data_IF_791334226547
#
_entry.id   IF_791334226547
#
_cell.length_a   1.000
_cell.length_b   1.000
_cell.length_c   1.000
_cell.angle_alpha   90.00
_cell.angle_beta   90.00
_cell.angle_gamma   90.00
#
_symmetry.space_group_name_H-M   'P 1'
#
loop_
_entity.id
_entity.type
_entity.pdbx_description
1 polymer ?
#
# COMPACT_ATOMS: atom_id res chain seq x y z
N UNK A 1 6.64 -12.48 6.01
CA UNK A 1 7.09 -12.61 4.60
C UNK A 1 6.87 -11.40 4.20
N UNK A 2 7.83 -10.99 3.15
CA UNK A 2 8.15 -9.70 2.49
C UNK A 2 7.47 -9.54 1.52
N UNK A 3 6.74 -8.22 1.72
CA UNK A 3 5.87 -7.61 0.59
C UNK A 3 6.42 -5.97 0.35
N UNK A 4 6.11 -5.89 -1.50
CA UNK A 4 7.07 -4.43 -1.83
C UNK A 4 5.33 -3.62 -1.71
N UNK A 5 5.42 -2.58 -1.03
CA UNK A 5 4.68 -1.50 -1.40
C UNK A 5 5.06 -0.40 -2.39
N UNK A 6 4.63 -0.07 -3.48
CA UNK A 6 4.90 1.05 -4.55
C UNK A 6 3.51 1.83 -4.55
N UNK A 7 4.05 3.09 -4.18
CA UNK A 7 3.10 4.12 -4.05
C UNK A 7 2.72 5.04 -5.32
N UNK A 8 1.65 5.35 -5.70
CA UNK A 8 1.58 6.18 -6.74
C UNK A 8 2.18 7.38 -6.65
N UNK A 9 2.31 8.61 -7.35
CA UNK A 9 2.76 10.11 -7.72
C UNK A 9 2.39 10.67 -6.31
N UNK A 10 1.12 10.53 -6.59
CA UNK A 10 0.33 11.36 -5.64
C UNK A 10 0.63 11.11 -4.22
N UNK A 11 0.87 9.76 -3.57
CA UNK A 11 1.29 9.20 -2.19
C UNK A 11 2.89 9.38 -2.12
N UNK A 12 3.63 9.49 -3.19
CA UNK A 12 5.18 9.39 -3.59
C UNK A 12 5.32 10.63 -2.96
N UNK A 13 5.09 11.52 -3.15
CA UNK A 13 5.06 12.42 -2.87
C UNK A 13 5.12 13.41 -0.90
N UNK A 14 4.05 12.59 -0.54
CA UNK A 14 4.28 12.77 1.28
C UNK A 14 4.67 11.65 1.94
N UNK A 15 5.70 10.58 0.98
CA UNK A 15 6.38 9.50 1.96
C UNK A 15 7.67 10.18 1.71
N UNK A 16 8.63 9.27 2.16
CA UNK A 16 10.33 9.25 2.47
C UNK A 16 10.89 8.99 0.85
N UNK A 17 10.16 7.86 0.34
CA UNK A 17 10.29 7.20 -0.54
C UNK A 17 9.02 6.80 -1.26
N UNK A 18 9.03 6.31 -3.14
CA UNK A 18 8.05 5.99 -3.72
C UNK A 18 8.03 4.42 -3.85
N UNK A 19 9.19 3.31 -2.71
CA UNK A 19 8.85 2.25 -3.08
C UNK A 19 9.30 1.79 -1.33
N UNK A 20 8.60 0.59 -0.61
CA UNK A 20 8.55 0.34 0.99
C UNK A 20 8.69 -1.03 0.74
N UNK A 21 9.37 -1.88 1.69
CA UNK A 21 9.69 -3.00 1.65
C UNK A 21 8.74 -3.51 2.93
N UNK A 22 7.78 -4.37 3.22
CA UNK A 22 7.12 -4.49 4.80
C UNK A 22 7.67 -5.96 5.30
N UNK A 23 8.30 -6.16 6.30
CA UNK A 23 7.85 -7.53 6.81
C UNK A 23 6.47 -7.56 7.39
N UNK A 24 5.73 -8.46 7.04
CA UNK A 24 4.55 -8.75 7.86
C UNK A 24 4.45 -10.36 7.99
N UNK A 25 3.80 -10.27 9.19
CA UNK A 25 3.13 -11.63 9.56
C UNK A 25 2.58 -12.69 8.17
N UNK A 26 2.67 -14.07 8.13
CA UNK A 26 2.18 -15.05 7.11
C UNK A 26 0.33 -14.63 7.21
N UNK A 27 -0.19 -14.38 6.41
CA UNK A 27 -1.43 -14.68 6.10
C UNK A 27 -2.19 -12.87 5.88
N UNK A 28 -1.08 -12.57 6.26
CA UNK A 28 -1.17 -10.97 6.37
C UNK A 28 -2.26 -10.03 5.38
N UNK A 29 -3.30 -8.81 5.37
CA UNK A 29 -3.81 -8.72 4.83
C UNK A 29 -3.54 -7.17 3.95
N UNK A 30 -4.26 -6.64 2.87
CA UNK A 30 -3.87 -5.40 2.19
C UNK A 30 -4.04 -4.34 3.57
N UNK A 31 -5.15 -4.61 4.20
CA UNK A 31 -5.31 -3.71 5.12
C UNK A 31 -4.29 -3.52 6.43
N UNK A 32 -3.53 -4.86 6.67
CA UNK A 32 -2.26 -4.74 7.70
C UNK A 32 -1.31 -4.44 6.86
N UNK A 33 -1.08 -4.46 5.53
CA UNK A 33 0.11 -3.48 5.03
C UNK A 33 -0.20 -2.35 4.93
N UNK A 34 -1.48 -1.91 4.93
CA UNK A 34 -1.52 -0.61 5.44
C UNK A 34 -1.33 0.02 6.17
N UNK A 35 -2.00 -0.13 7.42
CA UNK A 35 -1.33 -0.10 9.02
C UNK A 35 0.09 0.03 9.33
N UNK A 36 0.59 -1.05 8.50
CA UNK A 36 1.97 -0.95 9.15
C UNK A 36 2.85 0.20 8.43
N UNK A 37 2.44 0.74 7.10
CA UNK A 37 2.79 1.89 6.26
C UNK A 37 2.57 3.01 7.06
N UNK A 38 1.08 3.12 7.25
CA UNK A 38 0.77 4.17 8.50
C UNK A 38 1.98 4.59 9.20
N UNK A 39 2.25 3.64 9.84
CA UNK A 39 2.78 3.55 11.40
C UNK A 39 4.40 3.82 10.57
N UNK A 40 5.12 3.64 9.66
CA UNK A 40 6.17 3.85 9.12
C UNK A 40 6.71 5.13 8.37
N UNK A 41 5.43 5.20 7.77
CA UNK A 41 5.04 7.31 7.58
C UNK A 41 3.58 7.62 7.86
N UNK A 42 4.07 8.60 8.60
CA UNK A 42 3.12 8.75 9.33
C UNK A 42 2.04 10.27 8.22
N UNK A 43 3.16 10.60 7.55
CA UNK A 43 2.25 11.56 6.72
C UNK A 43 1.49 11.16 5.78
N UNK A 44 1.68 9.47 5.47
CA UNK A 44 0.23 9.39 4.62
C UNK A 44 -0.56 8.41 4.90
N UNK A 45 -0.52 8.46 6.43
CA UNK A 45 -1.49 7.84 6.89
C UNK A 45 -3.12 7.67 6.48
N UNK A 46 -3.34 9.65 6.68
CA UNK A 46 -4.84 9.75 6.80
C UNK A 46 -5.22 9.77 4.75
N UNK A 47 -4.18 9.69 3.80
CA UNK A 47 -4.29 9.20 2.31
C UNK A 47 -4.46 7.92 2.33
N UNK A 48 -4.06 6.84 2.62
CA UNK A 48 -4.14 5.40 2.52
C UNK A 48 -5.26 5.16 2.91
N UNK A 49 -6.12 5.96 3.30
CA UNK A 49 -7.76 5.42 3.63
C UNK A 49 -8.50 5.43 2.19
N UNK A 50 -8.08 6.41 1.20
CA UNK A 50 -9.02 6.84 -0.16
C UNK A 50 -7.60 5.94 -1.17
N UNK A 51 -6.79 4.86 -0.83
CA UNK A 51 -5.83 4.52 -1.86
C UNK A 51 -6.47 3.19 -2.33
N UNK A 52 -6.30 3.18 -3.50
CA UNK A 52 -6.75 2.32 -3.99
C UNK A 52 -5.80 0.78 -4.68
N UNK A 53 -5.86 -0.69 -3.64
CA UNK A 53 -4.77 -0.79 -3.89
C UNK A 53 -4.65 -1.93 -4.86
N UNK A 54 -3.75 -2.19 -5.60
CA UNK A 54 -3.47 -3.17 -6.74
C UNK A 54 -2.63 -4.29 -6.23
N UNK A 55 -3.00 -5.20 -6.69
CA UNK A 55 -2.01 -6.60 -6.64
C UNK A 55 -2.02 -7.31 -8.07
N UNK A 56 -0.59 -7.82 -8.39
CA UNK A 56 -0.46 -8.16 -9.77
C UNK A 56 -1.76 -7.63 -10.67
N UNK A 57 -1.77 -6.39 -10.85
CA UNK A 57 -2.51 -5.71 -12.26
C UNK A 57 -3.62 -5.53 -11.91
N UNK A 58 -4.15 -6.42 -10.58
CA UNK A 58 -6.28 -6.41 -10.49
C UNK A 58 -6.18 -5.70 -8.94
N UNK A 59 -7.67 -4.78 -8.80
CA UNK A 59 -7.38 -4.39 -7.52
C UNK A 59 -7.75 -5.39 -7.04
N UNK A 60 -7.47 -5.15 -5.97
CA UNK A 60 -7.29 -5.50 -4.57
C UNK A 60 -8.82 -5.38 -3.47
N UNK A 61 -9.23 -6.28 -2.28
CA UNK A 61 -9.59 -5.85 -1.64
C UNK A 61 -8.79 -5.24 -0.30
N UNK A 62 -9.23 -4.68 1.10
CA UNK A 62 -8.47 -4.54 1.74
C UNK A 62 -8.32 -5.95 2.75
N UNK A 63 -9.30 -6.35 2.77
CA UNK A 63 -9.39 -8.20 3.25
C UNK A 63 -8.82 -9.38 2.50
N UNK A 64 -7.96 -8.80 1.37
CA UNK A 64 -7.43 -9.51 0.53
C UNK A 64 -6.06 -9.98 1.39
N UNK A 65 -5.61 -11.39 1.48
CA UNK A 65 -4.37 -12.01 1.62
C UNK A 65 -3.78 -11.52 0.70
N UNK A 66 -2.48 -11.13 1.19
CA UNK A 66 -0.93 -10.93 0.64
C UNK A 66 0.01 -11.88 0.81
N UNK A 67 1.15 -12.56 -0.67
CA UNK A 67 1.40 -13.44 -0.04
C UNK A 67 2.85 -12.85 -0.22
N UNK A 68 4.01 -13.70 0.20
CA UNK A 68 5.31 -13.29 0.22
C UNK A 68 5.96 -13.33 -1.31
N UNK A 69 6.36 -11.72 -1.28
CA UNK A 69 6.89 -11.38 -2.93
C UNK A 69 6.36 -10.34 -3.68
N UNK A 70 4.84 -10.36 -3.22
CA UNK A 70 3.63 -9.55 -3.46
C UNK A 70 3.92 -8.38 -4.04
N UNK A 71 3.94 -7.51 -5.00
CA UNK A 71 3.91 -6.23 -5.13
C UNK A 71 2.42 -5.71 -4.79
N UNK A 72 2.32 -4.73 -3.66
CA UNK A 72 0.87 -3.63 -3.61
C UNK A 72 1.32 -2.60 -4.29
N UNK A 73 0.21 -1.97 -5.22
CA UNK A 73 0.37 -1.00 -5.55
C UNK A 73 -1.04 0.06 -4.79
N UNK A 74 -0.35 1.27 -4.37
CA UNK A 74 -1.14 1.92 -3.34
C UNK A 74 -1.46 2.89 -4.72
N UNK A 75 -2.77 3.48 -5.14
CA UNK A 75 -3.08 4.52 -5.88
C UNK A 75 -3.59 5.50 -5.56
N UNK A 76 -3.67 6.90 -5.67
CA UNK A 76 -4.68 7.87 -5.32
C UNK A 76 -5.58 7.53 -6.90
N UNK A 77 -7.08 8.45 -6.59
CA UNK A 77 -7.62 8.11 -7.43
C UNK A 77 -7.65 9.50 -7.89
N UNK A 78 -7.65 9.62 -9.15
CA UNK A 78 -7.37 10.87 -9.87
C UNK A 78 -9.20 11.49 -9.51
N UNK A 79 -8.95 12.54 -9.18
CA UNK A 79 -10.21 13.70 -8.93
C UNK A 79 -10.16 14.46 -10.10
N UNK A 80 -11.17 14.45 -10.15
CA UNK A 80 -12.01 15.28 -11.02
C UNK A 80 -11.68 15.53 -12.86
N UNK A 81 -10.88 14.84 -13.25
CA UNK A 81 -10.26 14.55 -14.27
C UNK A 81 -9.26 15.35 -14.80
#
# INVERSE_FOLDING_TARGET
>A
MQVRVRLGAGLARLAAAPLHSLELDEGATVADACDRLATDEPGIAGALDAALPVVAGAHARRTDRLRHGDELALLTPVAGG
#
